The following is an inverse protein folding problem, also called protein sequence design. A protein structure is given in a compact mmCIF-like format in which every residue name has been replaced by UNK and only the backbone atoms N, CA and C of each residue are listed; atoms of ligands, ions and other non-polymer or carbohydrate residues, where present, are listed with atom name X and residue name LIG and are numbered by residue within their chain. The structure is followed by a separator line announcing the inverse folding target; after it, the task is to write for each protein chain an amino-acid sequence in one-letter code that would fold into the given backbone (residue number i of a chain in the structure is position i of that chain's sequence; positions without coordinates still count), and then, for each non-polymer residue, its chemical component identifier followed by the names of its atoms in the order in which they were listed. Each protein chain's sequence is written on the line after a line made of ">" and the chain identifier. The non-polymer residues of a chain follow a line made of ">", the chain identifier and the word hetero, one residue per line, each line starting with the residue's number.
data_IF_095688038714
#
_entry.id   IF_095688038714
#
_cell.length_a   1.000
_cell.length_b   1.000
_cell.length_c   1.000
_cell.angle_alpha   90.00
_cell.angle_beta   90.00
_cell.angle_gamma   90.00
#
_symmetry.space_group_name_H-M   'P 1'
#
loop_
_entity.id
_entity.type
_entity.pdbx_description
1 polymer ?
#
# COMPACT_ATOMS: atom_id res chain seq x y z
N UNK A 1 -0.91 28.84 -15.33
CA UNK A 1 0.33 28.03 -14.80
C UNK A 1 0.27 26.45 -13.98
N UNK A 2 0.24 25.35 -14.53
CA UNK A 2 0.04 24.39 -14.41
C UNK A 2 1.03 24.21 -13.33
N UNK A 3 0.64 24.12 -12.25
CA UNK A 3 1.45 23.14 -11.03
C UNK A 3 1.78 21.93 -11.61
N UNK A 4 3.47 21.82 -10.87
CA UNK A 4 4.11 20.30 -11.14
C UNK A 4 3.65 19.80 -9.89
N UNK A 5 2.55 18.60 -10.44
CA UNK A 5 2.15 17.40 -9.72
C UNK A 5 3.44 16.71 -9.81
N UNK A 6 4.19 17.15 -8.36
CA UNK A 6 5.25 16.28 -7.75
C UNK A 6 5.21 14.97 -7.61
N UNK A 7 6.06 14.43 -8.16
CA UNK A 7 5.99 12.62 -7.40
C UNK A 7 5.52 12.65 -6.18
N UNK A 8 4.23 11.86 -5.96
CA UNK A 8 4.57 11.58 -4.23
C UNK A 8 5.55 10.34 -3.87
N UNK A 9 6.09 11.10 -3.20
CA UNK A 9 7.30 9.97 -2.25
C UNK A 9 6.64 9.37 -1.67
N UNK A 10 6.85 7.91 -1.60
CA UNK A 10 6.33 6.77 -1.03
C UNK A 10 6.25 6.92 0.68
N UNK A 11 7.43 7.60 1.57
CA UNK A 11 6.90 7.58 2.89
C UNK A 11 5.87 9.32 3.01
N UNK A 12 5.81 9.90 2.25
CA UNK A 12 4.97 10.70 2.38
C UNK A 12 3.68 10.13 2.25
N UNK A 13 2.98 8.82 1.31
CA UNK A 13 1.70 8.92 1.10
C UNK A 13 2.09 7.88 2.08
N UNK A 14 2.80 7.45 2.85
CA UNK A 14 3.02 6.46 3.69
C UNK A 14 2.04 6.91 5.22
N UNK A 15 2.96 8.19 5.43
CA UNK A 15 2.23 9.39 6.35
C UNK A 15 1.03 9.35 6.43
N UNK A 16 0.54 10.15 5.02
CA UNK A 16 -1.17 10.20 5.23
C UNK A 16 -2.00 8.81 5.29
N UNK A 17 -1.56 7.98 4.79
CA UNK A 17 -2.61 6.28 5.07
C UNK A 17 -2.07 6.12 6.52
N UNK A 18 -1.00 6.74 7.48
CA UNK A 18 -0.80 6.72 9.01
C UNK A 18 -1.80 7.61 9.49
N UNK A 19 -2.16 8.87 8.70
CA UNK A 19 -3.02 8.97 9.42
C UNK A 19 -4.95 9.11 9.13
N UNK A 20 -4.71 7.82 8.64
CA UNK A 20 -6.02 7.62 8.09
C UNK A 20 -6.25 6.69 8.91
N UNK A 21 -7.50 6.54 10.07
CA UNK A 21 -7.56 5.45 10.85
C UNK A 21 -8.44 4.20 10.16
N UNK A 22 -8.07 3.08 10.67
CA UNK A 22 -8.21 1.50 9.96
C UNK A 22 -7.61 1.19 8.63
N UNK A 23 -7.01 2.27 8.01
CA UNK A 23 -6.65 2.11 5.97
C UNK A 23 -5.57 1.19 6.16
N UNK A 24 -4.47 1.65 6.92
CA UNK A 24 -3.57 0.76 6.76
C UNK A 24 -3.82 -1.44 6.98
N UNK A 25 -4.58 -0.98 7.93
CA UNK A 25 -4.62 -2.06 8.72
C UNK A 25 -5.90 -3.20 7.54
N UNK A 26 -6.84 -2.34 6.96
CA UNK A 26 -7.76 -3.15 5.44
C UNK A 26 -7.20 -3.30 4.54
N UNK A 27 -5.61 -2.59 4.08
CA UNK A 27 -4.82 -2.80 3.40
C UNK A 27 -3.84 -3.76 2.78
N UNK A 28 -3.28 -4.05 4.64
CA UNK A 28 -2.65 -5.46 5.35
C UNK A 28 -3.78 -6.60 4.95
N UNK A 29 -4.73 -5.98 5.41
CA UNK A 29 -5.62 -7.52 5.52
C UNK A 29 -6.49 -8.06 3.92
N UNK A 30 -6.41 -7.15 3.29
CA UNK A 30 -7.12 -7.29 1.71
C UNK A 30 -5.44 -7.35 1.10
N UNK A 31 -4.70 -7.05 1.16
CA UNK A 31 -3.41 -7.43 0.16
C UNK A 31 -2.48 -9.12 0.83
N UNK A 32 -3.29 -9.99 0.86
CA UNK A 32 -2.29 -10.84 0.82
C UNK A 32 -1.90 -11.57 0.13
N UNK A 33 -0.77 -13.08 0.44
CA UNK A 33 -0.26 -13.27 -0.99
C UNK A 33 -1.11 -14.47 -0.87
N UNK A 34 -0.86 -14.74 -2.63
CA UNK A 34 -1.69 -16.21 -3.10
C UNK A 34 -0.64 -17.18 -2.69
N UNK A 35 -1.30 -18.62 -3.32
CA UNK A 35 -0.52 -19.97 -3.72
C UNK A 35 0.36 -19.89 -4.56
N UNK A 36 0.72 -19.35 -5.73
CA UNK A 36 1.43 -18.41 -6.60
C UNK A 36 2.57 -17.24 -6.35
N UNK A 37 2.71 -16.91 -5.17
CA UNK A 37 3.90 -16.06 -4.95
C UNK A 37 3.35 -13.98 -5.18
N UNK A 38 2.09 -14.31 -5.26
CA UNK A 38 1.35 -13.28 -6.07
C UNK A 38 0.48 -12.44 -5.03
N UNK A 39 0.27 -11.47 -5.10
CA UNK A 39 -0.55 -10.71 -4.29
C UNK A 39 -2.45 -10.72 -4.89
N UNK A 40 -2.83 -11.62 -3.81
CA UNK A 40 -4.35 -12.26 -4.24
C UNK A 40 -5.52 -10.74 -4.37
N UNK A 41 -5.06 -9.46 -3.98
CA UNK A 41 -6.03 -8.66 -4.75
C UNK A 41 -5.56 -7.78 -5.67
N UNK A 42 -4.32 -7.82 -6.15
CA UNK A 42 -3.59 -7.27 -7.16
C UNK A 42 -4.27 -8.57 -8.37
N UNK A 43 -4.45 -9.58 -8.19
CA UNK A 43 -4.70 -10.53 -9.13
C UNK A 43 -6.12 -10.67 -9.62
N UNK A 44 -6.68 -9.92 -8.73
CA UNK A 44 -8.20 -10.18 -9.40
C UNK A 44 -8.51 -9.45 -10.29
N UNK A 45 -9.04 -9.50 -11.33
CA UNK A 45 -9.27 -8.75 -12.79
C UNK A 45 -10.13 -7.18 -12.46
N UNK A 46 -9.28 -6.42 -12.80
CA UNK A 46 -10.55 -5.17 -12.97
C UNK A 46 -8.88 -3.86 -12.37
N UNK A 47 -8.02 -4.24 -11.33
CA UNK A 47 -7.11 -3.66 -11.01
C UNK A 47 -5.59 -3.17 -11.98
N UNK A 48 -5.30 -4.33 -13.12
CA UNK A 48 -4.21 -4.01 -14.20
C UNK A 48 -2.68 -4.69 -13.63
N UNK A 49 -2.47 -5.39 -14.56
CA UNK A 49 -1.15 -6.48 -14.22
C UNK A 49 -1.98 -7.72 -13.24
N UNK A 50 -2.08 -8.36 -13.71
CA UNK A 50 -2.92 -10.13 -13.03
C UNK A 50 -1.71 -10.45 -12.11
N UNK A 51 -0.52 -10.33 -12.21
CA UNK A 51 0.65 -11.18 -11.74
C UNK A 51 1.75 -10.10 -11.07
N UNK A 52 1.09 -9.01 -9.94
CA UNK A 52 2.04 -8.55 -8.78
C UNK A 52 2.57 -9.20 -8.25
N UNK A 53 4.07 -9.30 -8.16
CA UNK A 53 4.88 -10.13 -7.42
C UNK A 53 4.16 -9.45 -5.92
N UNK A 54 4.47 -10.93 -4.87
CA UNK A 54 3.95 -10.18 -3.21
C UNK A 54 5.72 -10.20 -2.46
N UNK A 55 5.98 -9.26 -1.82
CA UNK A 55 4.86 -8.32 -1.26
C UNK A 55 4.36 -7.16 -2.46
N UNK A 56 3.50 -6.98 -2.75
CA UNK A 56 2.94 -5.85 -3.97
C UNK A 56 3.04 -4.64 -3.29
N UNK A 57 3.70 -3.38 -3.79
CA UNK A 57 3.46 -2.00 -3.52
C UNK A 57 2.81 -1.89 -2.50
N UNK A 58 1.35 -1.69 -2.71
CA UNK A 58 0.55 -1.31 -1.41
C UNK A 58 0.53 -1.87 -0.51
N UNK A 59 1.25 -3.31 0.06
CA UNK A 59 1.44 -4.24 1.43
C UNK A 59 2.46 -3.25 1.50
N UNK A 60 3.55 -3.16 0.97
CA UNK A 60 4.86 -1.95 1.34
C UNK A 60 4.34 -1.11 1.74
N UNK A 61 3.26 -0.21 1.48
CA UNK A 61 2.60 0.98 1.87
C UNK A 61 2.25 0.98 3.80
N UNK A 62 0.88 -0.07 3.25
CA UNK A 62 0.56 -0.03 4.13
C UNK A 62 1.05 -0.87 5.70
N UNK A 63 2.14 -1.55 5.63
CA UNK A 63 3.74 -1.78 6.74
C UNK A 63 4.13 -0.51 6.92
N UNK A 64 4.78 0.25 5.95
CA UNK A 64 5.68 1.27 6.75
C UNK A 64 4.36 2.42 7.05
N UNK A 65 2.88 2.43 6.84
CA UNK A 65 2.32 3.26 7.36
C UNK A 65 2.32 2.69 9.00
N UNK A 66 1.98 1.40 9.50
CA UNK A 66 2.04 0.84 10.42
C UNK A 66 2.93 1.01 11.14
N UNK A 67 4.26 1.08 10.75
CA UNK A 67 5.23 1.09 11.21
C UNK A 67 5.03 2.91 11.97
N UNK A 68 4.94 3.58 11.09
CA UNK A 68 4.89 5.30 11.52
C UNK A 68 4.04 5.23 12.41
N UNK A 69 2.90 4.42 12.45
CA UNK A 69 1.87 5.03 14.45
C UNK A 69 2.49 3.77 15.44
N UNK A 70 2.98 3.04 14.73
CA UNK A 70 3.65 2.54 16.17
C UNK A 70 4.79 3.21 16.74
N UNK A 71 5.62 3.79 15.92
CA UNK A 71 6.19 5.31 16.96
C UNK A 71 5.90 6.17 17.91
N UNK A 72 5.23 5.74 18.89
CA UNK A 72 5.26 7.10 19.65
C UNK A 72 6.37 8.20 19.52
N UNK A 73 5.96 9.45 18.93
CA UNK A 73 6.65 10.81 19.46
C UNK A 73 6.85 10.97 20.64
#
# INVERSE_FOLDING_TARGET
>A
MSEPTQPIEWRDLATVVAAMDGVADRLLTAHIPNDAGHCRACTTGGTGTCAKPWPCAIHRLASMAAQTRGRPG
#
